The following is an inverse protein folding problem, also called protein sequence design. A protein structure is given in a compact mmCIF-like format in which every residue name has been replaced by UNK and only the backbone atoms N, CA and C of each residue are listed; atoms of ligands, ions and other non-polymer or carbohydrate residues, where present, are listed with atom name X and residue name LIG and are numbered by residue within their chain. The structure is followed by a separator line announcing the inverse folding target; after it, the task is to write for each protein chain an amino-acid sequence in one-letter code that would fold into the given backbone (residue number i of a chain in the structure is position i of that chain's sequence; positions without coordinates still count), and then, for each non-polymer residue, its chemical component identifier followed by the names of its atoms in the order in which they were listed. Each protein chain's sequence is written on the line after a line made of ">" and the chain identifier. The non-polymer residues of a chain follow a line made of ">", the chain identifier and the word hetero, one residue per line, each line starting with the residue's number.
data_IF_098006394306
#
_entry.id   IF_098006394306
#
_cell.length_a   1.000
_cell.length_b   1.000
_cell.length_c   1.000
_cell.angle_alpha   90.00
_cell.angle_beta   90.00
_cell.angle_gamma   90.00
#
_symmetry.space_group_name_H-M   'P 1'
#
loop_
_entity.id
_entity.type
_entity.pdbx_description
1 polymer ?
#
# COMPACT_ATOMS: atom_id res chain seq x y z
N UNK A 1 -8.30 17.83 -18.84
CA UNK A 1 -8.18 17.90 -17.43
C UNK A 1 -6.45 17.71 -17.65
N UNK A 2 -6.39 18.42 -16.62
CA UNK A 2 -4.84 18.15 -16.05
C UNK A 2 -3.84 17.09 -15.94
N UNK A 3 -3.13 16.58 -15.70
CA UNK A 3 -2.58 14.96 -15.99
C UNK A 3 -0.93 15.34 -15.76
N UNK A 4 -0.11 15.00 -14.57
CA UNK A 4 1.33 14.80 -14.46
C UNK A 4 1.59 13.39 -15.37
N UNK A 5 2.52 14.02 -16.75
CA UNK A 5 2.51 12.69 -17.51
C UNK A 5 4.41 12.44 -17.96
N UNK A 6 4.60 11.36 -17.79
CA UNK A 6 6.08 11.14 -18.43
C UNK A 6 5.87 10.63 -19.71
N UNK A 7 6.56 10.84 -21.05
CA UNK A 7 6.61 10.18 -21.64
C UNK A 7 8.14 8.99 -22.23
N UNK A 8 8.81 8.63 -21.20
CA UNK A 8 9.58 7.75 -21.49
C UNK A 8 10.12 7.85 -19.23
N UNK A 9 10.50 6.88 -18.90
CA UNK A 9 10.94 6.36 -18.17
C UNK A 9 12.31 7.15 -17.65
N UNK A 10 12.36 7.49 -15.99
CA UNK A 10 12.94 8.10 -15.60
C UNK A 10 12.86 9.26 -16.69
N UNK A 11 12.37 9.73 -17.13
CA UNK A 11 12.25 11.06 -17.91
C UNK A 11 11.55 12.47 -17.12
N UNK A 12 11.50 13.56 -17.50
CA UNK A 12 10.88 14.83 -16.78
C UNK A 12 8.94 14.56 -16.74
N UNK A 13 8.79 14.70 -15.74
CA UNK A 13 7.40 14.92 -15.51
C UNK A 13 6.63 15.84 -15.66
N UNK A 14 5.59 16.15 -16.72
CA UNK A 14 5.40 17.76 -17.11
C UNK A 14 3.79 17.21 -16.92
N UNK A 15 3.26 18.75 -15.69
CA UNK A 15 2.29 19.11 -15.86
C UNK A 15 1.09 19.35 -17.05
N UNK A 16 -0.04 18.92 -18.43
CA UNK A 16 0.00 19.52 -19.06
C UNK A 16 -1.64 19.24 -19.47
N UNK A 17 -2.27 19.30 -20.47
CA UNK A 17 -3.30 19.64 -20.41
C UNK A 17 -3.82 18.43 -21.17
N UNK A 18 -4.57 17.29 -21.32
CA UNK A 18 -4.88 16.26 -21.98
C UNK A 18 -6.19 15.77 -22.18
N UNK A 19 -7.17 14.96 -23.16
CA UNK A 19 -8.80 14.80 -22.90
C UNK A 19 -9.33 14.37 -21.78
N UNK A 20 -10.54 14.88 -21.19
CA UNK A 20 -11.13 14.18 -20.36
C UNK A 20 -11.08 12.26 -20.74
N UNK A 21 -10.82 11.59 -19.57
CA UNK A 21 -11.04 10.24 -19.98
C UNK A 21 -12.87 9.78 -20.01
N UNK A 22 -13.29 8.81 -21.08
CA UNK A 22 -14.29 8.28 -20.96
C UNK A 22 -14.32 7.42 -20.21
N UNK A 23 -15.72 6.84 -19.31
CA UNK A 23 -15.82 5.39 -18.95
C UNK A 23 -16.49 4.69 -19.95
N UNK A 24 -15.53 3.43 -19.88
CA UNK A 24 -15.77 2.39 -20.93
C UNK A 24 -16.96 1.58 -19.95
N UNK A 25 -17.50 0.45 -20.68
CA UNK A 25 -18.29 -0.43 -20.51
C UNK A 25 -18.27 -0.79 -18.90
N UNK A 26 -18.82 -0.37 -18.06
CA UNK A 26 -18.37 -1.40 -16.76
C UNK A 26 -17.37 -0.07 -15.73
N UNK A 27 -17.03 0.55 -16.28
CA UNK A 27 -15.85 1.73 -16.05
C UNK A 27 -17.00 2.55 -14.97
N UNK A 28 -16.52 3.18 -14.03
CA UNK A 28 -16.76 4.80 -13.68
C UNK A 28 -15.69 5.54 -14.19
N UNK A 29 -16.00 6.81 -14.09
CA UNK A 29 -14.53 8.03 -14.10
C UNK A 29 -15.19 9.13 -13.14
N UNK A 30 -13.85 9.09 -12.04
CA UNK A 30 -13.98 10.05 -10.55
C UNK A 30 -13.20 10.86 -10.75
N UNK A 31 -13.37 12.16 -10.14
CA UNK A 31 -12.84 13.20 -10.05
C UNK A 31 -12.31 12.66 -9.05
N UNK A 32 -10.82 13.42 -8.87
CA UNK A 32 -9.95 13.02 -7.75
C UNK A 32 -9.79 13.87 -6.65
N UNK A 33 -10.01 13.30 -5.47
CA UNK A 33 -10.16 14.23 -4.19
C UNK A 33 -8.93 14.60 -3.53
N UNK A 34 -8.27 13.16 -3.64
CA UNK A 34 -7.24 13.07 -2.81
C UNK A 34 -5.97 11.82 -3.12
N UNK A 35 -4.93 11.68 -3.86
CA UNK A 35 -3.87 11.11 -4.07
C UNK A 35 -2.96 10.46 -3.32
N UNK A 36 -2.65 9.36 -2.60
CA UNK A 36 -0.96 9.32 -2.17
C UNK A 36 -0.23 8.96 -3.29
N UNK A 37 1.21 9.69 -2.88
CA UNK A 37 2.79 9.01 -3.51
C UNK A 37 3.06 7.93 -2.96
N UNK A 38 3.18 7.18 -3.53
CA UNK A 38 3.96 5.54 -3.55
C UNK A 38 4.87 5.21 -4.31
N UNK A 39 5.84 4.40 -3.03
CA UNK A 39 7.50 3.62 -3.97
C UNK A 39 7.25 3.00 -4.86
N UNK A 40 6.14 2.38 -5.28
CA UNK A 40 5.57 1.57 -6.73
C UNK A 40 5.45 3.25 -7.40
N UNK A 41 4.95 3.82 -7.42
CA UNK A 41 4.91 5.00 -8.60
C UNK A 41 6.27 5.44 -8.82
N UNK A 42 6.90 5.81 -8.14
CA UNK A 42 8.53 5.87 -8.50
C UNK A 42 8.95 4.87 -9.30
N UNK A 43 8.84 3.26 -8.78
CA UNK A 43 9.14 1.97 -9.06
C UNK A 43 8.86 2.05 -10.80
N UNK A 44 7.67 2.45 -10.99
CA UNK A 44 7.12 2.55 -12.44
C UNK A 44 7.42 3.60 -13.44
N UNK A 45 7.86 5.05 -12.67
CA UNK A 45 8.63 5.98 -13.70
C UNK A 45 9.83 5.57 -13.41
N UNK A 46 10.50 4.81 -12.58
CA UNK A 46 11.55 4.74 -12.90
C UNK A 46 11.95 3.36 -14.11
N UNK A 47 10.99 2.48 -14.34
CA UNK A 47 11.03 2.00 -15.25
C UNK A 47 11.40 0.11 -14.99
N UNK A 48 10.75 -0.06 -13.75
CA UNK A 48 11.02 -1.70 -13.18
C UNK A 48 9.95 -2.26 -13.18
N UNK A 49 8.70 -1.83 -13.52
CA UNK A 49 7.36 -2.10 -13.68
C UNK A 49 7.19 -2.61 -15.23
N UNK A 50 7.18 -4.02 -15.37
CA UNK A 50 7.03 -4.67 -16.62
C UNK A 50 5.25 -3.99 -17.38
N UNK A 51 4.29 -3.52 -16.45
CA UNK A 51 3.30 -3.59 -17.16
C UNK A 51 2.69 -1.65 -17.62
N UNK A 52 4.04 -1.34 -16.71
CA UNK A 52 3.60 0.21 -17.44
C UNK A 52 4.14 0.38 -18.86
N UNK A 53 3.49 1.58 -19.70
CA UNK A 53 3.99 1.92 -21.28
C UNK A 53 3.76 3.05 -21.15
N UNK A 54 4.75 3.97 -21.75
CA UNK A 54 4.82 5.36 -21.94
C UNK A 54 4.05 5.88 -23.10
N UNK A 55 3.44 6.91 -23.22
CA UNK A 55 3.50 7.63 -22.95
C UNK A 55 2.31 7.57 -21.16
N UNK A 56 2.85 7.70 -20.06
CA UNK A 56 2.00 7.26 -18.64
C UNK A 56 2.19 8.22 -17.64
N UNK A 57 0.70 8.27 -17.02
CA UNK A 57 0.69 9.05 -15.26
C UNK A 57 0.42 7.86 -14.52
N UNK A 58 1.06 8.33 -13.51
CA UNK A 58 0.59 7.16 -12.00
C UNK A 58 0.00 7.45 -11.39
N UNK A 59 0.02 7.08 -9.89
CA UNK A 59 -0.84 7.20 -8.86
C UNK A 59 -2.36 6.38 -9.03
N UNK A 60 -1.93 5.27 -7.86
CA UNK A 60 -2.84 3.95 -7.52
C UNK A 60 -3.25 4.12 -6.01
N UNK A 61 -3.24 4.84 -5.56
CA UNK A 61 -3.65 4.93 -4.37
C UNK A 61 -4.72 6.68 -3.80
N UNK A 62 -5.94 6.05 -4.42
CA UNK A 62 -6.74 7.54 -4.23
C UNK A 62 -8.12 7.43 -4.02
N UNK A 63 -8.38 8.50 -3.75
CA UNK A 63 -10.09 8.61 -3.58
C UNK A 63 -11.07 9.69 -4.10
N UNK A 64 -11.97 9.68 -4.57
CA UNK A 64 -12.36 10.43 -5.69
C UNK A 64 -14.25 10.27 -5.64
N UNK A 65 -14.59 11.53 -6.14
CA UNK A 65 -16.44 11.76 -6.36
C UNK A 65 -16.52 10.84 -7.91
N UNK A 66 -17.44 9.93 -8.18
CA UNK A 66 -18.45 9.92 -9.29
C UNK A 66 -18.70 10.86 -10.41
N UNK A 67 -17.74 11.50 -12.23
CA UNK A 67 -18.47 12.09 -12.37
C UNK A 67 -19.16 11.39 -14.13
N UNK A 68 -18.70 10.45 -14.44
CA UNK A 68 -19.56 9.98 -15.49
C UNK A 68 -19.64 8.39 -15.69
N UNK A 69 -20.57 7.90 -15.69
CA UNK A 69 -20.84 6.07 -15.31
C UNK A 69 -20.86 5.50 -16.23
N UNK A 70 -19.91 4.49 -16.89
CA UNK A 70 -20.38 3.66 -18.37
C UNK A 70 -21.88 2.75 -18.25
N UNK A 71 -21.68 2.21 -19.64
CA UNK A 71 -22.68 1.21 -19.49
C UNK A 71 -22.98 0.14 -18.90
N UNK A 72 -23.71 -0.20 -18.54
CA UNK A 72 -24.07 -1.56 -17.34
C UNK A 72 -23.43 -1.51 -16.32
N UNK A 73 -22.68 -0.63 -15.70
CA UNK A 73 -22.65 -0.41 -14.11
C UNK A 73 -23.88 0.20 -13.58
N UNK A 74 -24.30 -0.57 -12.56
CA UNK A 74 -25.52 -0.55 -11.70
C UNK A 74 -25.51 -0.25 -9.96
N UNK A 75 -24.64 0.01 -9.63
CA UNK A 75 -23.90 0.14 -8.55
C UNK A 75 -23.83 2.04 -8.21
N UNK A 76 -23.54 2.46 -9.11
CA UNK A 76 -23.26 3.48 -8.91
C UNK A 76 -23.67 5.00 -9.31
N UNK A 77 -23.02 6.08 -9.39
CA UNK A 77 -23.96 7.24 -9.88
C UNK A 77 -22.97 8.17 -9.80
N UNK A 78 -23.60 9.25 -10.74
CA UNK A 78 -22.57 10.86 -10.20
C UNK A 78 -22.70 11.01 -8.82
N UNK A 79 -21.77 12.12 -8.54
CA UNK A 79 -21.54 12.43 -6.76
C UNK A 79 -21.35 11.58 -6.18
N UNK A 80 -21.40 10.45 -6.40
CA UNK A 80 -20.73 8.99 -5.14
C UNK A 80 -19.37 9.20 -4.93
N UNK A 81 -19.01 9.14 -3.80
CA UNK A 81 -17.38 9.52 -3.20
C UNK A 81 -17.04 7.82 -2.26
N UNK A 82 -15.95 7.21 -3.52
CA UNK A 82 -15.54 6.22 -4.02
C UNK A 82 -13.91 5.94 -3.61
N UNK A 83 -13.26 4.68 -3.28
CA UNK A 83 -12.42 4.57 -3.19
C UNK A 83 -11.91 2.71 -3.74
N UNK A 84 -11.13 2.53 -4.59
CA UNK A 84 -10.68 1.79 -5.88
C UNK A 84 -9.55 0.93 -4.81
N UNK A 85 -9.22 -0.37 -4.54
CA UNK A 85 -7.81 -0.93 -4.46
C UNK A 85 -7.08 -0.93 -5.78
N UNK A 86 -5.73 -0.91 -6.00
CA UNK A 86 -5.05 -0.62 -6.76
C UNK A 86 -5.31 -1.81 -7.88
N UNK A 87 -5.64 -3.09 -7.50
CA UNK A 87 -5.67 -4.46 -7.88
C UNK A 87 -6.97 -4.42 -8.47
N UNK A 88 -7.98 -3.76 -9.56
CA UNK A 88 -9.03 -3.98 -9.86
C UNK A 88 -9.10 -5.11 -10.72
N UNK A 89 -9.85 -6.09 -9.88
CA UNK A 89 -10.42 -7.30 -10.31
C UNK A 89 -11.67 -7.77 -11.77
N UNK A 90 -11.72 -8.65 -12.00
CA UNK A 90 -12.54 -8.75 -13.63
C UNK A 90 -14.20 -9.08 -12.70
N UNK A 91 -14.00 -9.63 -11.36
CA UNK A 91 -15.33 -10.40 -10.79
C UNK A 91 -15.62 -11.46 -11.12
N UNK A 92 -15.06 -12.13 -12.36
CA UNK A 92 -15.56 -13.31 -13.39
C UNK A 92 -15.15 -14.54 -13.37
N UNK A 93 -13.50 -14.34 -13.19
CA UNK A 93 -12.46 -15.67 -13.32
C UNK A 93 -12.41 -16.20 -11.85
N UNK A 94 -11.77 -17.34 -11.86
CA UNK A 94 -11.42 -17.94 -10.61
C UNK A 94 -11.06 -17.38 -9.34
N UNK A 95 -10.22 -17.33 -9.33
CA UNK A 95 -9.64 -16.11 -8.35
C UNK A 95 -10.70 -15.08 -7.99
N UNK A 96 -11.22 -14.13 -8.55
CA UNK A 96 -12.56 -13.55 -8.44
C UNK A 96 -13.68 -13.92 -7.75
N UNK A 97 -14.29 -15.06 -8.07
CA UNK A 97 -14.95 -15.94 -7.88
C UNK A 97 -15.15 -16.53 -6.41
N UNK A 98 -13.32 -16.76 -5.79
CA UNK A 98 -13.43 -16.70 -4.42
C UNK A 98 -13.15 -15.83 -3.87
N UNK A 99 -13.55 -14.40 -3.96
CA UNK A 99 -13.12 -13.13 -3.30
C UNK A 99 -12.00 -12.63 -3.41
N UNK A 100 -11.08 -13.34 -4.23
CA UNK A 100 -9.70 -13.08 -3.95
C UNK A 100 -9.22 -12.14 -5.62
N UNK A 101 -10.02 -10.71 -5.19
CA UNK A 101 -9.88 -10.13 -6.57
C UNK A 101 -8.18 -9.56 -6.75
N UNK A 102 -7.53 -9.41 -5.38
CA UNK A 102 -5.82 -8.82 -6.07
C UNK A 102 -4.72 -9.28 -6.47
N UNK A 103 -5.54 -11.49 -7.22
CA UNK A 103 -4.64 -11.61 -7.33
C UNK A 103 -5.66 -12.34 -8.82
N UNK A 104 -6.38 -11.17 -9.55
CA UNK A 104 -7.05 -11.72 -10.55
C UNK A 104 -5.96 -11.86 -11.79
N UNK A 105 -6.33 -12.33 -12.74
CA UNK A 105 -6.04 -12.83 -13.90
C UNK A 105 -5.96 -11.76 -15.02
N UNK A 106 -6.87 -11.27 -14.84
CA UNK A 106 -7.43 -9.91 -15.91
C UNK A 106 -7.43 -8.70 -15.21
N UNK A 107 -6.85 -8.67 -14.32
CA UNK A 107 -6.92 -7.75 -13.26
C UNK A 107 -5.96 -6.00 -14.21
N UNK A 108 -6.72 -5.30 -13.68
CA UNK A 108 -6.19 -3.64 -13.83
C UNK A 108 -5.82 -3.23 -13.29
N UNK A 109 -5.11 -1.49 -13.41
CA UNK A 109 -4.19 -0.92 -12.25
C UNK A 109 -4.36 0.03 -12.65
N UNK A 110 -5.69 0.82 -12.48
CA UNK A 110 -5.21 2.12 -13.06
C UNK A 110 -3.68 3.23 -12.18
N UNK A 111 -3.22 3.75 -12.60
CA UNK A 111 -1.14 4.24 -12.39
C UNK A 111 -0.30 2.85 -12.78
N UNK A 112 -0.69 1.79 -13.39
CA UNK A 112 0.52 1.15 -14.08
C UNK A 112 -0.40 0.37 -15.45
N UNK A 113 -1.38 -0.28 -15.11
CA UNK A 113 -1.89 -0.62 -16.80
C UNK A 113 -2.56 0.11 -17.26
N UNK A 114 -3.06 1.00 -16.57
CA UNK A 114 -3.79 2.79 -17.42
C UNK A 114 -3.24 3.44 -16.33
N UNK A 115 -3.54 5.11 -17.25
CA UNK A 115 -3.03 6.43 -16.66
C UNK A 115 -3.50 5.99 -15.14
N UNK A 116 -3.22 6.62 -14.34
CA UNK A 116 -3.73 6.52 -13.06
C UNK A 116 -4.62 8.09 -12.50
N UNK A 117 -4.13 8.28 -11.11
CA UNK A 117 -5.21 9.16 -10.22
C UNK A 117 -3.98 10.66 -9.99
N UNK A 118 -2.85 10.81 -10.67
CA UNK A 118 -1.95 12.18 -10.73
C UNK A 118 -2.41 12.75 -11.89
N UNK A 119 -3.40 13.02 -11.62
CA UNK A 119 -4.68 14.21 -12.60
C UNK A 119 -5.84 14.20 -12.03
N UNK A 120 -6.23 15.14 -12.71
CA UNK A 120 -7.62 15.77 -12.30
C UNK A 120 -9.15 14.57 -12.03
N UNK A 121 -8.60 13.75 -12.99
CA UNK A 121 -9.76 12.61 -13.35
C UNK A 121 -9.19 11.04 -13.47
N UNK A 122 -9.70 10.06 -12.78
CA UNK A 122 -9.11 9.10 -13.75
C UNK A 122 -10.30 7.60 -13.62
N UNK A 123 -9.79 6.98 -14.48
CA UNK A 123 -11.18 5.57 -14.20
C UNK A 123 -11.12 4.61 -13.95
N UNK A 124 -12.39 4.26 -12.81
CA UNK A 124 -12.43 2.80 -12.36
C UNK A 124 -12.58 1.92 -12.80
N UNK A 125 -11.88 0.79 -13.49
CA UNK A 125 -12.66 -0.51 -13.98
C UNK A 125 -13.12 -1.36 -12.93
N UNK A 126 -13.97 -1.78 -13.94
CA UNK A 126 -15.24 -2.80 -13.35
C UNK A 126 -15.85 -2.65 -11.72
N UNK A 127 -16.16 -1.06 -12.38
CA UNK A 127 -16.62 -0.05 -11.42
C UNK A 127 -17.56 -1.00 -9.94
N UNK A 128 -18.68 -1.90 -10.45
CA UNK A 128 -19.36 -2.74 -9.90
C UNK A 128 -18.65 -3.89 -8.23
N UNK A 129 -17.38 -4.36 -8.94
CA UNK A 129 -16.30 -4.95 -8.22
C UNK A 129 -15.60 -3.97 -7.39
N UNK A 130 -15.19 -3.37 -8.12
CA UNK A 130 -13.94 -2.48 -7.24
C UNK A 130 -14.08 -0.93 -6.61
N UNK A 131 -15.18 -0.29 -6.98
CA UNK A 131 -15.72 0.60 -6.60
C UNK A 131 -16.26 0.40 -4.88
N UNK A 132 -15.61 1.26 -4.22
CA UNK A 132 -15.94 1.19 -2.74
C UNK A 132 -16.80 2.50 -1.87
N UNK A 133 -17.79 2.35 -1.60
CA UNK A 133 -18.33 4.03 -0.82
C UNK A 133 -17.54 4.19 0.34
N UNK A 134 -16.93 5.43 0.40
CA UNK A 134 -16.40 5.78 1.63
C UNK A 134 -17.33 6.74 2.45
N UNK A 135 -17.04 6.04 3.49
CA UNK A 135 -17.90 6.28 4.88
C UNK A 135 -17.72 8.12 5.25
N UNK A 136 -18.64 8.66 5.25
CA UNK A 136 -18.43 10.22 5.39
C UNK A 136 -18.11 10.96 6.79
N UNK A 137 -17.79 9.59 7.84
CA UNK A 137 -16.66 9.92 8.99
C UNK A 137 -15.28 9.91 8.65
N UNK A 138 -15.06 9.70 7.50
CA UNK A 138 -13.37 9.02 6.98
C UNK A 138 -13.36 10.51 5.92
N UNK A 139 -11.77 11.24 5.91
CA UNK A 139 -11.56 11.97 5.12
C UNK A 139 -10.99 11.67 4.13
N UNK A 140 -10.49 12.41 3.05
CA UNK A 140 -10.06 12.43 1.99
C UNK A 140 -8.69 11.54 1.70
N UNK A 141 -7.67 12.23 2.28
CA UNK A 141 -7.22 11.86 2.96
C UNK A 141 -6.54 10.64 3.56
N UNK A 142 -7.25 10.11 4.50
CA UNK A 142 -7.00 8.89 4.97
C UNK A 142 -7.87 7.90 3.93
N UNK A 143 -8.65 8.07 3.70
CA UNK A 143 -9.66 7.39 2.15
C UNK A 143 -8.98 7.12 0.96
N UNK A 144 -8.01 7.77 0.91
CA UNK A 144 -6.89 7.35 -0.47
C UNK A 144 -5.66 6.84 -0.41
N UNK A 145 -5.48 6.84 1.21
CA UNK A 145 -4.63 5.53 1.78
C UNK A 145 -4.93 3.98 2.13
N UNK A 146 -6.21 4.05 1.87
CA UNK A 146 -6.92 2.49 1.31
C UNK A 146 -6.60 2.05 0.21
N UNK A 147 -6.86 2.73 -0.75
CA UNK A 147 -6.24 2.20 -1.79
C UNK A 147 -5.62 0.75 -2.42
N UNK A 148 -3.93 1.30 -1.54
CA UNK A 148 -2.83 0.17 -1.61
C UNK A 148 -2.72 -0.04 -0.34
N UNK A 149 -1.57 1.01 0.49
CA UNK A 149 -0.65 1.03 1.76
C UNK A 149 -1.28 0.31 2.99
N UNK A 150 -2.62 0.54 3.10
CA UNK A 150 -3.63 0.60 4.45
C UNK A 150 -4.14 -0.84 4.00
N UNK A 151 -4.43 -1.47 3.02
CA UNK A 151 -5.21 -2.28 2.78
C UNK A 151 -4.31 -3.38 2.82
N UNK A 152 -3.01 -3.47 1.90
CA UNK A 152 -1.96 -4.39 1.59
C UNK A 152 -1.56 -4.21 3.28
N UNK A 153 -1.53 -3.59 3.99
CA UNK A 153 -1.01 -3.91 5.61
C UNK A 153 -1.87 -4.69 6.39
N UNK A 154 -3.34 -4.37 6.14
CA UNK A 154 -4.49 -5.31 6.77
C UNK A 154 -4.38 -6.55 6.16
N UNK A 155 -4.51 -6.92 4.69
CA UNK A 155 -4.05 -8.05 4.32
C UNK A 155 -2.92 -9.08 4.96
N UNK A 156 -1.82 -8.07 5.26
CA UNK A 156 -0.29 -8.81 5.39
C UNK A 156 -0.10 -9.11 7.18
N UNK A 157 -1.74 -8.22 7.80
CA UNK A 157 -1.05 -8.46 9.40
C UNK A 157 -2.59 -9.00 9.60
N UNK A 158 -3.36 -8.96 9.49
CA UNK A 158 -4.92 -9.16 9.71
C UNK A 158 -4.87 -10.96 9.13
N UNK A 159 -4.97 -10.58 7.64
CA UNK A 159 -5.46 -11.72 7.26
C UNK A 159 -4.48 -13.15 6.94
N UNK A 160 -3.03 -12.92 6.44
CA UNK A 160 -2.43 -13.26 5.97
C UNK A 160 -1.49 -13.65 6.90
N UNK A 161 -1.17 -12.77 8.03
CA UNK A 161 -0.21 -13.12 9.17
C UNK A 161 -1.06 -13.77 10.45
N UNK A 162 -2.52 -13.48 10.39
CA UNK A 162 -3.31 -14.10 11.49
C UNK A 162 -2.87 -13.63 13.11
N UNK A 163 -2.75 -12.07 12.76
CA UNK A 163 -2.37 -11.71 14.23
C UNK A 163 -3.29 -11.21 15.14
N UNK A 164 -3.39 -11.69 16.56
CA UNK A 164 -3.98 -11.49 17.41
C UNK A 164 -3.65 -10.47 18.35
N UNK A 165 -4.62 -10.06 19.30
CA UNK A 165 -4.15 -9.29 20.87
C UNK A 165 -3.18 -10.19 21.62
N UNK A 166 -2.28 -9.43 21.91
CA UNK A 166 -1.32 -10.00 22.58
C UNK A 166 0.05 -10.71 22.47
N UNK A 167 -0.01 -10.77 20.67
CA UNK A 167 1.28 -11.21 19.71
C UNK A 167 1.98 -10.32 20.01
N UNK A 168 2.92 -10.60 19.35
CA UNK A 168 4.20 -9.99 18.69
C UNK A 168 4.23 -9.51 17.16
N UNK A 169 4.10 -8.07 16.67
CA UNK A 169 4.65 -8.06 15.52
C UNK A 169 5.80 -7.39 15.05
N UNK A 170 6.62 -7.71 14.38
CA UNK A 170 7.64 -7.24 14.09
C UNK A 170 8.09 -6.64 12.96
N UNK A 171 8.25 -5.25 12.42
CA UNK A 171 8.02 -4.96 11.01
C UNK A 171 8.85 -4.43 10.64
N UNK A 172 9.81 -4.82 9.31
CA UNK A 172 11.00 -4.42 8.94
C UNK A 172 11.13 -3.22 7.93
N UNK A 173 11.27 -2.24 7.72
CA UNK A 173 11.27 -1.17 7.60
C UNK A 173 9.81 -0.12 7.49
N UNK A 174 9.75 0.97 7.83
CA UNK A 174 8.88 2.02 8.30
C UNK A 174 8.84 3.25 7.51
N UNK A 175 8.50 2.60 5.90
CA UNK A 175 7.80 3.21 5.16
C UNK A 175 6.38 3.38 5.04
N UNK A 176 5.52 3.89 3.82
CA UNK A 176 4.30 3.92 4.13
C UNK A 176 3.41 2.72 4.30
N UNK A 177 3.80 1.64 3.86
CA UNK A 177 3.20 0.27 4.04
C UNK A 177 3.46 -0.05 5.38
N UNK A 178 5.47 -0.33 5.84
CA UNK A 178 5.16 -0.27 7.24
C UNK A 178 4.92 0.36 8.24
N UNK A 179 4.53 1.54 8.29
CA UNK A 179 3.21 2.80 8.75
C UNK A 179 2.62 1.86 9.24
N UNK A 180 2.11 1.80 8.33
CA UNK A 180 0.52 1.32 8.22
C UNK A 180 0.49 -0.28 8.53
N UNK A 181 1.54 -0.65 8.50
CA UNK A 181 1.24 -2.77 9.67
C UNK A 181 1.65 -2.30 10.78
N UNK A 182 2.33 -1.02 11.42
CA UNK A 182 2.36 -0.61 12.85
C UNK A 182 0.85 -0.41 13.12
N UNK A 183 0.72 0.73 12.25
CA UNK A 183 -0.90 1.24 12.69
C UNK A 183 -1.75 0.22 13.34
N UNK A 184 -1.68 -0.83 11.67
CA UNK A 184 -2.72 -2.21 11.92
C UNK A 184 -2.47 -3.39 13.44
N UNK A 185 -0.89 -3.07 13.69
CA UNK A 185 -0.74 -4.27 14.59
C UNK A 185 -1.51 -3.48 16.06
N UNK A 186 -1.07 -2.12 16.24
CA UNK A 186 -1.61 -1.77 17.73
C UNK A 186 -3.23 -1.76 17.52
N UNK A 187 -3.82 -1.47 16.15
CA UNK A 187 -5.28 -1.62 15.88
C UNK A 187 -5.79 -2.50 16.58
N UNK A 188 -5.09 -4.12 16.38
CA UNK A 188 -5.32 -4.84 16.98
C UNK A 188 -5.27 -5.46 18.30
N UNK A 189 -3.82 -5.14 18.98
CA UNK A 189 -3.95 -4.63 20.57
C UNK A 189 -2.29 -5.92 20.51
N UNK A 190 -1.87 -6.06 19.85
CA UNK A 190 -0.11 -6.88 20.00
C UNK A 190 1.00 -5.42 20.28
N UNK A 191 1.95 -6.15 20.83
CA UNK A 191 2.60 -5.54 20.97
C UNK A 191 3.83 -5.52 19.69
N UNK A 192 3.98 -4.38 19.27
CA UNK A 192 4.86 -3.45 17.85
C UNK A 192 6.40 -3.52 18.11
N UNK A 193 7.26 -4.06 17.39
CA UNK A 193 8.12 -3.74 16.77
C UNK A 193 8.33 -3.32 15.43
N UNK A 194 9.32 -1.91 15.62
CA UNK A 194 9.68 -1.28 14.37
C UNK A 194 10.73 -1.30 14.34
N UNK A 195 11.54 -2.04 12.84
CA UNK A 195 12.93 -1.78 12.61
C UNK A 195 13.21 -0.80 11.39
N UNK A 196 14.22 0.20 11.63
CA UNK A 196 14.27 0.69 10.31
C UNK A 196 15.80 1.25 10.45
N UNK A 197 16.80 1.46 9.75
CA UNK A 197 17.99 2.50 9.55
C UNK A 197 17.52 4.35 9.80
N UNK A 198 16.54 4.59 9.34
CA UNK A 198 16.32 6.28 9.74
C UNK A 198 15.35 6.11 11.26
N UNK A 199 16.37 7.46 11.92
CA UNK A 199 15.58 7.78 12.83
C UNK A 199 14.34 8.40 13.24
N UNK A 200 13.83 8.93 11.98
CA UNK A 200 12.82 9.87 11.85
C UNK A 200 11.84 8.98 11.24
N UNK A 201 12.12 7.80 10.42
CA UNK A 201 11.07 6.88 10.53
C UNK A 201 10.52 5.71 11.75
N UNK A 202 11.86 6.00 12.71
CA UNK A 202 11.55 5.12 13.42
C UNK A 202 10.80 6.22 14.48
N UNK A 203 10.77 7.37 15.02
CA UNK A 203 10.14 8.50 15.74
C UNK A 203 8.74 8.17 14.94
N UNK A 204 8.62 8.55 14.16
CA UNK A 204 7.35 8.14 13.05
C UNK A 204 6.34 7.32 13.34
N UNK A 205 7.20 5.89 13.42
CA UNK A 205 6.58 4.48 14.02
C UNK A 205 6.34 4.32 15.53
N UNK A 206 6.88 5.03 15.77
CA UNK A 206 6.46 5.23 17.55
C UNK A 206 5.39 5.99 17.53
N UNK A 207 5.28 7.38 17.21
CA UNK A 207 4.26 7.98 17.14
C UNK A 207 2.89 7.41 16.71
N UNK A 208 3.16 6.52 15.47
CA UNK A 208 1.57 5.15 14.90
C UNK A 208 1.16 4.57 16.08
N UNK A 209 2.29 4.30 17.04
CA UNK A 209 1.74 3.04 17.70
C UNK A 209 2.92 2.07 17.86
N UNK A 210 3.86 2.07 17.40
CA UNK A 210 4.96 1.51 18.62
C UNK A 210 5.36 1.24 19.16
N UNK A 211 5.61 0.13 19.96
CA UNK A 211 6.21 0.38 21.54
C UNK A 211 7.56 0.08 21.81
N UNK A 212 7.98 -0.79 20.68
CA UNK A 212 9.56 -0.90 20.24
C UNK A 212 10.06 -0.41 18.88
N UNK A 213 10.88 0.39 19.14
CA UNK A 213 12.02 0.88 17.66
C UNK A 213 13.15 0.35 18.30
N UNK A 214 14.21 -0.23 16.94
CA UNK A 214 14.97 -0.55 16.82
C UNK A 214 15.63 0.17 15.16
N UNK A 215 16.86 0.59 16.00
CA UNK A 215 17.75 0.97 14.72
C UNK A 215 18.84 -0.41 14.28
N UNK A 216 18.33 -0.56 12.99
CA UNK A 216 18.96 -1.63 12.52
C UNK A 216 20.77 -1.81 12.66
N UNK A 217 21.36 -0.25 12.41
CA UNK A 217 22.40 -0.04 12.14
C UNK A 217 23.08 0.01 13.61
N UNK A 218 22.38 -0.14 15.06
CA UNK A 218 23.30 0.15 16.53
C UNK A 218 23.41 -1.71 16.53
N UNK A 219 23.08 -2.63 15.61
CA UNK A 219 23.01 -4.09 15.99
C UNK A 219 23.65 -4.71 15.30
N UNK A 220 24.83 -5.75 15.47
CA UNK A 220 25.26 -6.38 14.74
C UNK A 220 23.94 -7.70 14.45
N UNK A 221 23.47 -8.36 15.05
CA UNK A 221 22.31 -9.15 14.87
C UNK A 221 21.40 -8.46 15.04
N UNK A 222 20.54 -7.99 14.43
CA UNK A 222 18.97 -6.71 14.36
C UNK A 222 17.77 -8.05 15.07
N UNK A 223 17.98 -9.47 14.53
CA UNK A 223 17.08 -10.68 14.84
C UNK A 223 17.60 -11.31 16.26
N UNK A 224 18.42 -11.40 16.64
CA UNK A 224 19.02 -11.17 18.56
C UNK A 224 18.25 -10.31 19.28
N UNK A 225 18.90 -8.77 18.43
CA UNK A 225 18.14 -7.59 19.18
C UNK A 225 16.35 -8.20 19.42
N UNK A 226 15.79 -8.18 18.11
CA UNK A 226 14.26 -8.09 18.13
C UNK A 226 13.57 -9.77 19.41
N UNK A 227 14.82 -10.66 19.30
CA UNK A 227 14.48 -12.23 20.71
C UNK A 227 14.79 -11.33 21.66
N UNK A 228 15.99 -10.74 22.17
CA UNK A 228 16.10 -10.03 23.61
C UNK A 228 15.15 -9.62 24.02
N UNK A 229 14.35 -8.37 23.04
CA UNK A 229 12.94 -7.58 23.50
C UNK A 229 11.97 -8.28 23.73
N UNK A 230 11.85 -8.77 23.16
CA UNK A 230 10.23 -9.87 23.16
C UNK A 230 10.22 -11.10 22.99
N UNK A 231 11.18 -12.46 23.14
CA UNK A 231 11.47 -13.37 22.98
C UNK A 231 10.78 -14.32 21.52
N UNK A 232 11.20 -13.07 20.70
CA UNK A 232 10.70 -13.31 18.57
C UNK A 232 9.32 -13.16 18.72
N UNK A 233 9.29 -12.79 17.46
CA UNK A 233 8.15 -12.30 16.96
C UNK A 233 6.91 -13.39 16.40
N UNK A 234 5.81 -13.11 17.18
CA UNK A 234 4.79 -14.20 16.37
C UNK A 234 4.18 -13.81 14.27
N UNK A 235 4.57 -12.41 14.26
CA UNK A 235 4.38 -12.20 12.96
C UNK A 235 5.50 -11.40 12.49
N UNK A 236 6.10 -11.73 12.06
CA UNK A 236 6.84 -10.77 11.21
C UNK A 236 6.51 -10.06 9.84
N UNK A 237 6.86 -9.14 9.17
CA UNK A 237 6.67 -8.38 8.24
C UNK A 237 7.85 -7.70 7.44
N UNK A 238 8.00 -8.27 6.14
CA UNK A 238 9.26 -7.30 5.14
C UNK A 238 8.50 -6.50 4.50
N UNK A 239 8.35 -5.50 4.63
CA UNK A 239 7.95 -3.80 4.23
C UNK A 239 9.30 -3.18 3.00
N UNK A 240 10.18 -3.50 2.80
CA UNK A 240 11.50 -2.82 2.18
C UNK A 240 11.93 -3.94 0.81
N UNK A 241 11.40 -5.11 0.86
CA UNK A 241 11.95 -6.38 -0.42
C UNK A 241 13.56 -6.12 -0.99
N UNK A 242 14.25 -6.56 0.34
CA UNK A 242 15.87 -7.24 -0.45
C UNK A 242 16.11 -8.39 0.59
N UNK A 243 17.04 -9.22 0.03
CA UNK A 243 17.76 -10.48 0.76
C UNK A 243 18.14 -10.12 2.34
N UNK A 244 18.46 -9.43 3.09
CA UNK A 244 18.77 -9.47 4.16
C UNK A 244 17.77 -8.36 4.93
N UNK A 245 16.61 -7.83 4.44
CA UNK A 245 15.53 -7.45 5.34
C UNK A 245 14.49 -9.12 5.61
N UNK A 246 14.59 -9.27 4.48
CA UNK A 246 13.82 -10.74 4.12
C UNK A 246 14.48 -11.91 5.34
N UNK A 247 15.78 -11.88 5.49
CA UNK A 247 16.31 -13.23 6.53
C UNK A 247 16.22 -12.74 7.66
N UNK A 248 16.45 -11.59 8.17
CA UNK A 248 16.41 -10.88 9.35
C UNK A 248 14.52 -10.84 9.84
N UNK A 249 14.09 -10.93 8.92
CA UNK A 249 12.55 -11.08 9.73
C UNK A 249 11.95 -12.16 9.73
N UNK A 250 12.57 -13.30 8.88
CA UNK A 250 12.57 -14.73 9.14
C UNK A 250 13.38 -15.36 10.63
N UNK A 251 14.72 -14.87 10.54
CA UNK A 251 15.18 -14.86 11.97
C UNK A 251 14.71 -14.09 13.26
N UNK A 252 14.00 -13.11 13.18
CA UNK A 252 13.29 -12.67 14.25
C UNK A 252 12.18 -13.30 14.54
N UNK A 253 11.83 -14.39 13.98
CA UNK A 253 10.47 -15.22 14.44
C UNK A 253 10.80 -16.04 15.62
N UNK A 254 9.62 -16.46 16.14
CA UNK A 254 9.93 -17.09 16.96
C UNK A 254 9.39 -18.66 16.54
N UNK A 255 9.65 -19.83 17.01
CA UNK A 255 8.65 -21.13 16.46
C UNK A 255 7.48 -21.21 16.10
N UNK A 256 6.64 -21.35 15.13
CA UNK A 256 5.31 -21.83 14.50
C UNK A 256 4.94 -19.80 14.02
N UNK A 257 6.27 -19.16 13.89
CA UNK A 257 5.99 -17.74 13.67
C UNK A 257 5.58 -17.89 11.87
N UNK A 258 5.14 -16.54 12.03
CA UNK A 258 4.22 -16.29 10.15
C UNK A 258 4.95 -15.24 10.28
N UNK A 259 6.15 -15.82 8.79
CA UNK A 259 6.39 -14.30 7.96
C UNK A 259 5.92 -13.97 7.14
N UNK A 260 5.77 -12.54 6.68
CA UNK A 260 4.74 -11.67 5.46
C UNK A 260 5.50 -10.61 5.03
N UNK A 261 5.88 -11.16 3.59
CA UNK A 261 6.33 -10.25 2.43
C UNK A 261 5.88 -9.50 1.68
N UNK A 262 5.78 -8.16 2.09
CA UNK A 262 4.76 -7.23 1.11
C UNK A 262 5.89 -6.91 0.26
N UNK A 263 6.84 -6.04 0.96
CA UNK A 263 8.24 -5.28 0.23
C UNK A 263 8.48 -6.07 -1.52
N UNK A 264 8.61 -5.60 -2.71
CA UNK A 264 8.75 -6.21 -3.42
C UNK A 264 10.44 -6.47 -4.15
N UNK A 265 10.20 -7.55 -4.44
CA UNK A 265 11.87 -8.05 -4.62
C UNK A 265 12.11 -7.77 -6.15
N UNK A 266 13.32 -7.23 -6.38
CA UNK A 266 13.69 -6.72 -7.95
C UNK A 266 14.34 -8.03 -8.64
N UNK A 267 14.84 -9.04 -7.43
CA UNK A 267 15.75 -9.67 -8.47
C UNK A 267 14.94 -11.37 -7.57
N UNK A 268 15.68 -12.67 -8.18
CA UNK A 268 15.55 -13.78 -7.28
C UNK A 268 16.14 -13.63 -5.74
N UNK A 269 15.26 -14.06 -5.13
CA UNK A 269 16.56 -14.34 -3.58
C UNK A 269 17.33 -15.23 -4.03
N UNK A 270 18.57 -15.17 -3.77
CA UNK A 270 19.80 -16.16 -3.42
C UNK A 270 20.08 -16.62 -2.37
N UNK A 271 19.39 -15.84 -1.48
CA UNK A 271 19.81 -16.67 0.07
C UNK A 271 18.20 -15.94 1.02
N UNK A 272 17.66 -16.93 1.15
CA UNK A 272 16.60 -17.20 1.59
C UNK A 272 16.46 -18.63 3.07
N UNK A 273 16.42 -18.35 4.60
CA UNK A 273 16.44 -18.84 6.00
C UNK A 273 15.77 -20.60 5.59
N UNK A 274 15.82 -21.18 4.70
CA UNK A 274 15.22 -22.50 4.48
C UNK A 274 14.95 -23.42 5.68
N UNK A 275 16.39 -23.38 6.25
CA UNK A 275 16.79 -24.31 7.05
C UNK A 275 15.89 -23.87 8.38
N UNK A 276 15.94 -22.31 8.80
CA UNK A 276 15.19 -21.81 9.72
C UNK A 276 13.91 -22.28 9.37
N UNK A 277 13.33 -22.20 8.35
CA UNK A 277 11.68 -21.99 8.08
C UNK A 277 11.05 -23.93 8.44
N UNK A 278 11.99 -24.68 7.98
CA UNK A 278 11.82 -25.96 8.33
C UNK A 278 12.27 -26.31 9.30
N UNK A 279 12.94 -25.80 10.36
CA UNK A 279 13.46 -26.45 12.21
C UNK A 279 12.09 -26.06 12.74
N UNK A 280 11.96 -24.70 12.69
CA UNK A 280 10.77 -24.33 13.45
C UNK A 280 9.47 -24.16 12.82
N UNK A 281 9.35 -24.66 11.76
CA UNK A 281 8.37 -24.88 11.28
C UNK A 281 7.58 -23.64 11.29
N UNK A 282 7.80 -22.46 10.15
CA UNK A 282 7.33 -21.39 10.35
C UNK A 282 6.96 -21.19 9.01
N UNK A 283 5.91 -20.49 8.94
CA UNK A 283 5.10 -19.68 7.79
C UNK A 283 5.74 -18.71 6.93
N UNK A 284 5.69 -18.89 5.64
CA UNK A 284 6.52 -18.04 4.55
C UNK A 284 5.07 -17.45 4.11
N UNK A 285 4.38 -15.98 3.49
CA UNK A 285 2.94 -15.65 3.20
C UNK A 285 3.56 -14.28 2.06
N UNK A 286 2.94 -14.52 0.94
CA UNK A 286 2.90 -13.30 0.04
C UNK A 286 1.58 -12.35 0.55
N UNK A 287 1.93 -11.14 0.38
CA UNK A 287 0.46 -10.50 -0.39
C UNK A 287 0.85 -9.36 -0.90
N UNK A 288 -0.54 -9.03 -1.98
CA UNK A 288 -0.51 -8.65 -2.68
C UNK A 288 -1.97 -7.63 -2.96
N UNK A 289 -1.60 -6.42 -2.55
CA UNK A 289 -3.47 -5.74 -2.37
C UNK A 289 -4.17 -6.30 -1.28
N UNK A 290 -5.52 -5.79 -1.24
CA UNK A 290 -6.84 -6.61 -0.80
C UNK A 290 -7.73 -6.80 -1.89
N UNK A 291 -8.99 -6.96 -1.76
CA UNK A 291 -10.17 -6.97 -2.16
C UNK A 291 -10.86 -6.41 -1.92
N UNK A 292 -11.45 -5.59 -2.93
CA UNK A 292 -12.61 -4.47 -2.24
C UNK A 292 -13.79 -4.61 -1.24
N UNK A 293 -14.28 -6.35 -1.56
CA UNK A 293 -15.23 -6.41 -1.09
C UNK A 293 -14.77 -6.54 0.69
N UNK A 294 -13.26 -6.32 1.23
CA UNK A 294 -13.26 -6.76 2.74
C UNK A 294 -12.87 -5.04 2.80
N UNK A 295 -12.84 -3.91 2.34
CA UNK A 295 -12.40 -2.52 2.51
C UNK A 295 -13.27 -1.94 4.00
N UNK A 296 -14.46 -2.73 3.75
CA UNK A 296 -15.49 -2.36 4.61
C UNK A 296 -15.00 -2.49 6.45
N UNK A 297 -14.22 -3.95 5.85
CA UNK A 297 -13.31 -3.98 7.88
C UNK A 297 -12.52 -2.86 7.66
N UNK A 298 -11.57 -2.44 6.99
CA UNK A 298 -10.73 -1.45 7.73
C UNK A 298 -11.20 -0.56 7.68
N UNK A 299 -12.27 0.46 6.78
CA UNK A 299 -13.09 1.11 6.91
C UNK A 299 -13.75 1.73 8.58
N UNK A 300 -14.20 0.09 9.07
CA UNK A 300 -14.97 0.03 10.38
C UNK A 300 -13.57 0.24 11.25
N UNK A 301 -12.09 -0.25 11.52
CA UNK A 301 -11.42 0.39 11.97
C UNK A 301 -11.07 1.46 12.04
N UNK A 302 -11.23 2.36 11.00
CA UNK A 302 -11.12 3.72 11.11
C UNK A 302 -11.95 4.81 11.76
N UNK A 303 -13.70 4.08 11.59
CA UNK A 303 -14.73 4.47 12.01
C UNK A 303 -14.99 4.38 13.76
N UNK A 304 -14.30 3.03 14.41
CA UNK A 304 -14.42 2.65 15.52
C UNK A 304 -13.20 4.15 16.14
N UNK A 305 -12.33 4.75 15.49
CA UNK A 305 -10.90 5.08 16.04
C UNK A 305 -9.50 4.46 16.09
N UNK A 306 -9.60 2.98 15.85
CA UNK A 306 -8.77 2.24 16.00
C UNK A 306 -7.42 2.72 15.15
N UNK A 307 -8.00 2.97 14.23
CA UNK A 307 -6.94 3.27 12.93
C UNK A 307 -7.25 4.46 12.16
N UNK A 308 -6.39 5.11 12.21
CA UNK A 308 -6.03 6.85 11.80
C UNK A 308 -4.71 6.81 11.06
N UNK A 309 -5.38 6.56 9.29
CA UNK A 309 -3.92 6.11 8.61
C UNK A 309 -3.47 8.12 8.49
N UNK A 310 -4.28 9.04 8.87
CA UNK A 310 -3.95 10.06 8.38
C UNK A 310 -2.53 10.86 9.21
N UNK A 311 -1.94 10.20 10.43
CA UNK A 311 -1.15 9.87 11.61
C UNK A 311 0.31 9.65 10.55
N UNK A 312 -0.13 9.01 9.64
CA UNK A 312 1.51 9.00 8.63
C UNK A 312 1.55 10.00 7.51
N UNK A 313 0.88 11.00 6.89
CA UNK A 313 0.91 11.81 6.38
C UNK A 313 1.67 13.30 6.87
N UNK A 314 3.09 13.62 6.26
CA UNK A 314 3.69 14.19 6.67
C UNK A 314 3.76 15.32 5.76
N UNK A 315 3.61 14.71 4.42
CA UNK A 315 3.37 15.90 3.25
C UNK A 315 2.13 16.14 2.77
N UNK A 316 1.55 17.48 2.59
CA UNK A 316 0.82 17.61 1.29
C UNK A 316 0.83 18.16 0.37
N UNK A 317 0.15 17.68 -1.01
CA UNK A 317 1.14 18.31 -2.18
C UNK A 317 -0.07 18.72 -2.97
N UNK A 318 0.08 19.99 -3.86
CA UNK A 318 -0.16 20.22 -5.28
C UNK A 318 -0.13 19.04 -6.36
N UNK A 319 -0.61 18.89 -7.25
CA UNK A 319 -0.65 18.00 -8.79
C UNK A 319 0.68 18.78 -9.47
N UNK A 320 0.78 19.88 -8.83
CA UNK A 320 1.58 20.78 -10.16
C UNK A 320 3.19 20.72 -8.87
N UNK A 321 3.15 19.66 -7.90
CA UNK A 321 4.62 19.31 -7.16
C UNK A 321 4.75 17.74 -7.35
N UNK A 322 3.56 16.90 -7.76
CA UNK A 322 4.42 15.81 -7.97
C UNK A 322 5.39 15.37 -9.02
N UNK A 323 5.55 16.12 -10.17
CA UNK A 323 6.84 16.25 -10.95
C UNK A 323 8.54 16.78 -10.35
N UNK A 324 8.22 16.75 -9.32
CA UNK A 324 9.35 17.18 -8.53
C UNK A 324 9.48 15.79 -7.34
N UNK A 325 7.90 15.73 -6.84
CA UNK A 325 8.32 14.51 -5.55
C UNK A 325 8.22 13.39 -5.94
N UNK A 326 7.81 13.07 -7.40
CA UNK A 326 7.96 11.64 -7.39
C UNK A 326 9.56 10.91 -7.58
N UNK A 327 10.08 11.59 -8.69
CA UNK A 327 11.64 11.38 -8.84
C UNK A 327 12.30 11.60 -7.45
N UNK A 328 12.38 12.45 -6.22
CA UNK A 328 12.69 12.50 -5.15
C UNK A 328 12.40 11.36 -4.39
N UNK A 329 11.63 10.84 -4.30
CA UNK A 329 11.50 9.72 -3.79
C UNK A 329 12.65 8.51 -3.94
N UNK A 330 13.31 8.61 -4.59
CA UNK A 330 14.71 8.12 -5.01
C UNK A 330 15.47 8.02 -4.00
N UNK A 331 15.96 9.09 -2.87
CA UNK A 331 16.41 9.52 -2.09
C UNK A 331 16.12 9.28 -1.20
N UNK A 332 15.27 8.88 -0.10
CA UNK A 332 14.81 8.26 0.90
C UNK A 332 14.74 9.62 1.81
N UNK A 333 14.51 10.83 1.51
CA UNK A 333 14.64 11.92 1.88
C UNK A 333 13.48 12.23 3.09
N UNK A 334 12.57 12.05 2.92
CA UNK A 334 11.33 11.86 4.00
C UNK A 334 11.01 11.08 4.84
N UNK A 335 10.35 10.80 5.90
CA UNK A 335 9.70 9.87 6.61
C UNK A 335 8.54 10.10 6.12
N UNK A 336 7.23 9.06 6.13
CA UNK A 336 5.88 8.95 6.19
C UNK A 336 5.24 9.14 4.99
N UNK A 337 4.31 9.89 4.81
CA UNK A 337 3.68 9.64 3.45
C UNK A 337 3.08 11.40 2.84
N UNK A 338 3.35 11.13 1.63
CA UNK A 338 2.84 12.22 0.70
C UNK A 338 1.65 11.96 0.27
N UNK A 339 0.99 13.13 0.34
CA UNK A 339 -0.65 12.79 -0.28
C UNK A 339 -1.26 14.12 -1.27
N UNK A 340 -1.61 14.13 -2.11
CA UNK A 340 -1.98 15.26 -3.37
C UNK A 340 -3.31 15.45 -2.85
N UNK A 341 -3.53 16.69 -2.57
CA UNK A 341 -5.03 17.34 -2.01
C UNK A 341 -5.05 18.21 -2.38
N UNK A 342 -4.54 18.71 -3.57
CA UNK A 342 -5.11 20.17 -4.16
C UNK A 342 -4.98 19.57 -6.04
N UNK A 343 -5.73 19.37 -7.23
CA UNK A 343 -5.88 19.15 -8.16
C UNK A 343 -5.87 20.07 -9.28
#
# INVERSE_FOLDING_TARGET
>A
MKAAVYERFQGPIALVDVADPLPASGDVVVEILAVGLCRSDYHGWHGTDPDIVCPHVGGHEFVGRVVAVGAGVTRWREGDRVVAPFVCGCGECGPCLLGQHQVCRRQQQPGFTRWGAFAQYTTVPFADTNAVAVPESVSDEAAALVGCRVSTSYRGVIERGRLRAGEVLCVFGCGGVGLAAVAMGRAVGATVVAVDIAPDALALAASVGSDITLDARDHDDIAAAVHAATGGAHVSVDCLGNAATAANSVFSLRALGRHVQIGLFPSALAEFPVSRVIRDELEVLGVHGLSASRFHEVFALMESGRLDPTAMVTQRLALSDVPSALPAMGRFASPGVSVVTSL
#
